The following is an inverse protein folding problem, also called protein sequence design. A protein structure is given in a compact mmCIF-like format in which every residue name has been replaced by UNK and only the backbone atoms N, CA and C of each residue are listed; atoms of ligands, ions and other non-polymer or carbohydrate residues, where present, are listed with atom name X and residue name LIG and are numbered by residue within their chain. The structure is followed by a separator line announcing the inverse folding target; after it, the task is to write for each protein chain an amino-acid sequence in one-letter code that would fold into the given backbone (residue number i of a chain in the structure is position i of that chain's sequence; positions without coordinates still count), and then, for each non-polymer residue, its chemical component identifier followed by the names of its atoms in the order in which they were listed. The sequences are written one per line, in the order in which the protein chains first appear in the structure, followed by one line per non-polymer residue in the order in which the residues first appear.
data_IF_077761267050
#
_entry.id   IF_077761267050
#
_cell.length_a   1.000
_cell.length_b   1.000
_cell.length_c   1.000
_cell.angle_alpha   90.00
_cell.angle_beta   90.00
_cell.angle_gamma   90.00
#
_symmetry.space_group_name_H-M   'P 1'
#
loop_
_entity.id
_entity.type
_entity.pdbx_description
1 polymer ?
#
# COMPACT_ATOMS: atom_id res chain seq x y z
N UNK A 1 -25.03 4.16 18.44
CA UNK A 1 -24.17 5.21 18.49
C UNK A 1 -23.21 5.36 17.40
N UNK A 2 -23.42 6.21 16.70
CA UNK A 2 -22.56 6.12 14.79
C UNK A 2 -22.25 7.51 15.01
N UNK A 3 -21.71 8.45 15.96
CA UNK A 3 -21.12 9.46 16.44
C UNK A 3 -19.21 9.18 16.50
N UNK A 4 -18.64 9.23 15.49
CA UNK A 4 -17.32 9.45 15.59
C UNK A 4 -16.19 9.86 14.95
N UNK A 5 -16.19 8.73 13.58
CA UNK A 5 -15.24 8.49 12.50
C UNK A 5 -15.46 10.19 11.86
N UNK A 6 -16.37 10.66 11.47
CA UNK A 6 -16.76 11.72 10.71
C UNK A 6 -16.62 13.36 11.58
N UNK A 7 -16.35 13.34 12.77
CA UNK A 7 -16.12 14.53 13.60
C UNK A 7 -14.92 14.63 14.01
N UNK A 8 -13.84 13.22 14.27
CA UNK A 8 -12.93 13.67 15.07
C UNK A 8 -11.52 13.77 13.85
N UNK A 9 -12.09 13.44 12.19
CA UNK A 9 -11.53 13.44 11.49
C UNK A 9 -11.84 14.66 10.61
N UNK A 10 -12.41 15.39 10.67
CA UNK A 10 -12.83 16.77 10.33
C UNK A 10 -12.59 17.57 10.75
N UNK A 11 -12.19 17.10 12.20
CA UNK A 11 -11.54 18.39 12.94
C UNK A 11 -10.39 19.36 12.32
N UNK A 12 -9.07 18.24 12.49
CA UNK A 12 -8.27 18.54 11.76
C UNK A 12 -8.01 19.17 10.56
N UNK A 13 -8.70 18.44 9.53
CA UNK A 13 -9.13 18.88 8.39
C UNK A 13 -9.47 20.99 8.05
N UNK A 14 -10.51 20.40 8.92
CA UNK A 14 -11.14 22.63 9.17
C UNK A 14 -9.95 23.36 9.98
N UNK A 15 -9.25 22.56 10.66
CA UNK A 15 -8.30 23.17 11.59
C UNK A 15 -7.15 23.64 10.61
N UNK A 16 -7.11 22.81 9.21
CA UNK A 16 -5.85 23.24 8.52
C UNK A 16 -6.68 24.10 6.91
N UNK A 17 -8.23 23.61 7.07
CA UNK A 17 -8.57 25.13 5.96
C UNK A 17 -8.21 26.17 6.36
N UNK A 18 -8.96 26.37 7.72
CA UNK A 18 -9.09 28.08 9.12
C UNK A 18 -7.33 28.73 8.70
N UNK A 19 -6.50 27.48 8.99
CA UNK A 19 -4.84 28.04 8.36
C UNK A 19 -4.92 28.27 7.37
N UNK A 20 -4.90 27.50 6.15
CA UNK A 20 -5.09 28.22 5.19
C UNK A 20 -4.87 29.78 4.66
N UNK A 21 -6.64 29.72 4.69
CA UNK A 21 -7.77 30.75 4.60
C UNK A 21 -6.91 32.11 5.57
N UNK A 22 -6.33 31.36 6.82
CA UNK A 22 -5.50 32.67 7.46
C UNK A 22 -4.33 33.39 7.10
N UNK A 23 -3.95 32.55 5.92
CA UNK A 23 -2.23 32.52 5.19
C UNK A 23 -3.01 33.29 3.71
N UNK A 24 -4.11 33.12 3.26
CA UNK A 24 -4.16 34.33 2.17
C UNK A 24 -4.86 35.64 2.05
N UNK A 25 -5.09 35.75 3.47
CA UNK A 25 -6.15 36.75 4.00
C UNK A 25 -4.82 38.00 4.60
N UNK A 26 -3.46 37.18 4.71
CA UNK A 26 -2.31 38.19 4.65
C UNK A 26 -2.35 38.75 6.46
N UNK A 27 -3.11 37.71 6.91
CA UNK A 27 -2.88 38.17 8.65
C UNK A 27 -1.59 37.28 9.22
N UNK A 28 -1.15 37.34 9.92
CA UNK A 28 0.35 37.07 10.61
C UNK A 28 0.17 35.38 10.49
N UNK A 29 1.36 35.29 10.15
CA UNK A 29 1.33 34.23 9.66
C UNK A 29 1.55 32.98 10.45
N UNK A 30 0.90 31.84 11.08
CA UNK A 30 0.86 30.71 11.81
C UNK A 30 2.46 30.32 11.61
N UNK A 31 2.98 29.95 12.85
CA UNK A 31 4.49 28.87 12.73
C UNK A 31 4.33 27.82 12.13
N UNK A 32 5.45 27.63 11.21
CA UNK A 32 5.41 26.36 10.17
C UNK A 32 4.95 24.98 11.27
N UNK A 33 5.46 25.13 12.45
CA UNK A 33 5.65 23.87 13.29
C UNK A 33 3.89 23.67 13.37
N UNK A 34 2.88 24.72 13.41
CA UNK A 34 1.51 24.42 13.96
C UNK A 34 0.62 23.61 12.56
N UNK A 35 1.40 24.18 10.91
CA UNK A 35 0.90 23.40 10.17
C UNK A 35 1.59 22.26 10.26
N UNK A 36 2.72 21.63 10.51
CA UNK A 36 3.38 20.47 10.41
C UNK A 36 2.43 19.52 11.25
N UNK A 37 1.79 20.36 12.49
CA UNK A 37 1.27 19.55 13.34
C UNK A 37 -0.07 18.89 13.30
N UNK A 38 -0.29 19.68 12.77
CA UNK A 38 -1.86 19.57 12.05
C UNK A 38 -2.04 18.63 11.03
N UNK A 39 -0.76 18.74 10.07
CA UNK A 39 -0.73 17.77 9.24
C UNK A 39 -0.36 16.11 9.48
N UNK A 40 0.31 15.98 10.51
CA UNK A 40 0.73 14.78 11.09
C UNK A 40 -0.75 14.43 11.36
N UNK A 41 -1.26 15.07 12.35
CA UNK A 41 -2.84 14.65 13.23
C UNK A 41 -3.28 14.07 12.21
N UNK A 42 -3.40 14.98 10.80
CA UNK A 42 -4.90 14.62 9.56
C UNK A 42 -4.51 13.00 9.06
N UNK A 43 -2.83 13.03 8.71
CA UNK A 43 -2.30 12.04 8.27
C UNK A 43 -2.43 10.90 8.81
N UNK A 44 -2.33 10.49 10.04
CA UNK A 44 -2.38 10.03 10.92
C UNK A 44 -4.00 9.32 11.21
N UNK A 45 -4.55 10.16 11.14
CA UNK A 45 -5.97 9.98 11.50
C UNK A 45 -6.40 9.12 9.77
N UNK A 46 -6.70 9.89 8.78
CA UNK A 46 -6.41 8.99 7.58
C UNK A 46 -5.86 7.76 7.40
N UNK A 47 -4.82 7.40 7.68
CA UNK A 47 -4.39 6.31 8.18
C UNK A 47 -4.81 5.14 8.62
N UNK A 48 -5.31 5.68 10.31
CA UNK A 48 -6.19 4.97 10.98
C UNK A 48 -6.95 4.36 10.49
N UNK A 49 -8.23 4.79 9.53
CA UNK A 49 -9.67 4.90 8.75
C UNK A 49 -9.13 3.64 7.64
N UNK A 50 -7.75 3.99 6.97
CA UNK A 50 -7.61 3.49 5.54
C UNK A 50 -6.83 2.07 6.47
N UNK A 51 -6.05 1.78 7.04
CA UNK A 51 -5.51 0.30 7.64
C UNK A 51 -7.24 -0.22 8.29
N UNK A 52 -8.05 -0.02 9.07
CA UNK A 52 -9.36 -0.21 9.42
C UNK A 52 -10.26 -1.11 8.07
N UNK A 53 -9.95 -0.25 7.28
CA UNK A 53 -10.90 -0.74 6.13
C UNK A 53 -9.77 -1.32 5.14
N UNK A 54 -8.59 -1.82 5.33
CA UNK A 54 -7.68 -2.43 4.54
C UNK A 54 -7.50 -3.76 5.01
N UNK A 55 -7.81 -4.12 6.57
CA UNK A 55 -7.65 -4.93 7.55
C UNK A 55 -9.07 -5.78 7.45
N UNK A 56 -10.17 -5.61 7.33
CA UNK A 56 -11.68 -5.67 7.07
C UNK A 56 -12.16 -6.46 6.20
N UNK A 57 -10.84 -6.52 5.00
CA UNK A 57 -11.51 -7.23 4.01
C UNK A 57 -11.04 -9.01 4.05
N UNK A 58 -9.91 -8.91 5.21
CA UNK A 58 -9.98 -10.16 5.90
C UNK A 58 -11.09 -11.20 7.13
N UNK A 59 -12.04 -10.29 7.08
CA UNK A 59 -12.64 -10.78 8.18
C UNK A 59 -14.18 -10.92 8.70
N UNK A 60 -14.96 -11.47 8.02
CA UNK A 60 -16.49 -11.69 7.63
C UNK A 60 -17.55 -11.20 8.67
N UNK A 61 -16.85 -11.53 10.37
CA UNK A 61 -17.63 -11.91 11.56
C UNK A 61 -17.72 -10.60 12.89
N UNK A 62 -17.27 -9.50 12.36
CA UNK A 62 -17.69 -8.54 13.22
C UNK A 62 -19.09 -7.39 13.17
N UNK A 63 -19.94 -7.96 13.80
CA UNK A 63 -21.19 -7.77 14.39
C UNK A 63 -21.62 -6.34 15.02
N UNK A 64 -20.94 -5.65 14.91
CA UNK A 64 -21.01 -4.04 15.96
C UNK A 64 -20.64 -3.02 14.83
N UNK A 65 -21.16 -2.35 14.27
CA UNK A 65 -21.11 -1.08 13.86
C UNK A 65 -19.70 -1.78 12.46
N UNK A 66 -21.36 -0.99 11.46
CA UNK A 66 -20.89 -1.33 10.05
C UNK A 66 -19.69 -0.68 9.31
N UNK A 67 -18.29 -1.21 9.13
CA UNK A 67 -17.29 -0.38 8.44
C UNK A 67 -17.81 0.55 7.61
N UNK A 68 -16.48 1.07 7.54
CA UNK A 68 -16.75 2.22 6.05
C UNK A 68 -16.40 1.01 4.92
N UNK A 69 -16.92 1.23 4.10
CA UNK A 69 -16.54 0.42 2.86
C UNK A 69 -15.25 0.88 2.09
N UNK A 70 -14.51 -0.56 2.10
CA UNK A 70 -13.08 0.09 1.31
C UNK A 70 -12.65 0.71 0.34
N UNK A 71 -13.57 0.82 -0.66
CA UNK A 71 -14.06 1.75 -1.87
C UNK A 71 -14.51 3.36 -1.87
N UNK A 72 -15.13 3.66 -0.41
CA UNK A 72 -15.39 4.59 -0.16
C UNK A 72 -14.41 5.47 0.65
N UNK A 73 -13.66 4.82 1.39
CA UNK A 73 -12.59 5.27 2.34
C UNK A 73 -11.27 5.17 1.15
N UNK A 74 -11.01 4.31 -0.07
CA UNK A 74 -9.60 4.71 -0.80
C UNK A 74 -10.32 6.01 -1.56
N UNK A 75 -11.52 6.43 -2.25
CA UNK A 75 -11.71 7.60 -2.38
C UNK A 75 -11.45 8.36 -1.78
N UNK A 76 -11.85 8.61 -0.48
CA UNK A 76 -11.28 9.93 0.80
C UNK A 76 -9.68 9.87 0.38
N UNK A 77 -9.46 9.14 0.86
CA UNK A 77 -7.99 8.98 1.01
C UNK A 77 -7.36 9.70 0.11
N UNK A 78 -7.84 9.71 -1.87
CA UNK A 78 -7.52 9.93 -3.47
C UNK A 78 -7.69 11.19 -2.72
N UNK A 79 -8.87 11.96 -2.00
CA UNK A 79 -8.93 13.36 -2.29
C UNK A 79 -8.55 14.01 -0.95
N UNK A 80 -8.60 13.82 0.13
CA UNK A 80 -8.02 14.28 1.26
C UNK A 80 -6.36 14.28 1.56
N UNK A 81 -5.65 13.57 1.07
CA UNK A 81 -4.26 13.28 0.98
C UNK A 81 -3.45 14.62 0.17
N UNK A 82 -4.00 14.54 -0.96
CA UNK A 82 -3.89 15.80 -1.74
C UNK A 82 -3.87 17.18 -1.28
N UNK A 83 -5.41 17.17 -1.15
CA UNK A 83 -5.91 18.32 -0.02
C UNK A 83 -5.12 18.75 0.71
N UNK A 84 -4.58 17.97 2.16
CA UNK A 84 -4.00 18.15 2.64
C UNK A 84 -2.44 18.65 2.66
N UNK A 85 -1.74 17.86 1.76
CA UNK A 85 -0.37 18.20 1.03
C UNK A 85 -0.25 19.41 0.30
N UNK A 86 -1.37 19.81 -0.61
CA UNK A 86 -1.19 21.34 -1.37
C UNK A 86 -1.79 22.43 -0.37
N UNK A 87 -2.17 21.82 1.34
CA UNK A 87 -2.31 23.54 1.83
C UNK A 87 -0.98 23.71 3.32
N UNK A 88 -0.34 21.99 3.27
CA UNK A 88 0.76 22.30 4.00
C UNK A 88 1.96 22.45 3.31
N UNK A 89 2.50 22.28 2.48
CA UNK A 89 3.91 22.19 1.80
C UNK A 89 4.16 23.67 1.82
N UNK A 90 3.31 24.40 0.72
CA UNK A 90 3.58 25.91 0.36
C UNK A 90 4.01 26.73 1.46
N UNK A 91 3.10 26.63 2.62
CA UNK A 91 3.34 28.15 3.71
C UNK A 91 4.43 27.67 4.11
N UNK A 92 4.87 26.03 4.68
CA UNK A 92 5.92 25.48 5.15
C UNK A 92 7.11 25.85 3.92
N UNK A 93 7.30 25.89 3.03
CA UNK A 93 8.10 26.26 2.30
C UNK A 93 8.48 27.84 2.26
N UNK A 94 7.49 28.58 1.70
CA UNK A 94 7.60 29.64 2.19
C UNK A 94 7.79 30.45 3.56
N UNK A 95 7.75 29.80 5.02
CA UNK A 95 8.54 30.57 6.00
C UNK A 95 9.98 30.32 5.75
N UNK A 96 10.59 29.27 5.29
CA UNK A 96 12.26 29.09 5.09
C UNK A 96 12.79 29.70 3.41
N UNK A 97 12.13 30.63 3.09
CA UNK A 97 12.54 32.00 2.37
C UNK A 97 13.20 32.74 3.12
N UNK A 98 14.36 33.67 2.42
CA UNK A 98 15.17 34.64 3.56
C UNK A 98 13.78 35.76 3.36
N UNK A 99 12.85 35.90 3.05
CA UNK A 99 12.06 36.84 3.56
C UNK A 99 11.30 36.67 4.85
N UNK A 100 10.54 35.31 4.80
CA UNK A 100 10.12 34.61 6.48
C UNK A 100 11.04 34.56 7.96
N UNK A 101 12.57 34.57 7.19
CA UNK A 101 13.44 34.54 8.29
C UNK A 101 13.32 36.19 8.94
N UNK A 102 13.01 37.52 8.31
CA UNK A 102 13.21 38.67 9.12
C UNK A 102 11.71 39.01 9.92
N UNK A 103 11.22 37.95 9.56
CA UNK A 103 9.54 38.36 10.45
C UNK A 103 9.85 37.09 11.80
N UNK A 104 10.87 36.96 11.85
CA UNK A 104 10.77 35.83 12.93
C UNK A 104 11.76 36.67 14.25
N UNK A 105 10.71 38.42 14.26
CA UNK A 105 11.43 38.78 15.70
C UNK A 105 10.73 38.22 17.12
N UNK A 106 10.84 37.57 17.84
CA UNK A 106 9.88 37.22 18.96
C UNK A 106 9.36 38.10 19.93
N UNK A 107 8.87 38.49 19.29
CA UNK A 107 7.51 38.84 19.55
C UNK A 107 6.14 37.53 20.11
N UNK A 108 6.09 37.96 21.42
CA UNK A 108 5.29 36.98 22.05
C UNK A 108 3.68 37.03 21.27
N UNK A 109 3.64 36.05 20.38
CA UNK A 109 2.40 35.23 19.32
C UNK A 109 1.68 34.79 19.99
N UNK A 110 0.70 35.06 19.60
CA UNK A 110 -1.21 35.17 20.32
C UNK A 110 -0.78 32.96 20.27
N UNK A 111 -0.19 32.46 19.15
CA UNK A 111 0.16 30.61 18.98
C UNK A 111 1.13 30.50 20.25
N UNK A 112 1.56 30.87 21.20
CA UNK A 112 2.20 30.41 21.83
C UNK A 112 1.41 29.83 23.26
N UNK A 113 0.45 30.52 23.52
CA UNK A 113 -0.49 30.40 24.59
C UNK A 113 -1.28 29.03 23.87
N UNK A 114 -1.43 28.88 22.62
CA UNK A 114 -2.47 27.67 22.21
C UNK A 114 -1.96 26.80 22.36
N UNK A 115 -0.70 26.71 22.32
CA UNK A 115 0.37 25.41 22.20
C UNK A 115 0.64 24.66 23.35
N UNK A 116 0.47 25.75 24.66
CA UNK A 116 0.57 25.35 26.08
C UNK A 116 -0.79 24.87 26.51
N UNK A 117 -2.07 24.88 25.99
CA UNK A 117 -2.96 24.95 27.05
C UNK A 117 -4.11 23.41 26.39
N UNK A 118 -3.57 22.83 25.90
CA UNK A 118 -4.58 21.40 25.64
C UNK A 118 -3.30 20.53 25.36
N UNK A 119 -3.38 19.15 26.09
CA UNK A 119 -3.00 17.58 25.57
C UNK A 119 -2.11 17.40 24.32
N UNK A 120 -1.84 18.48 23.43
CA UNK A 120 -0.81 18.37 22.78
C UNK A 120 0.82 17.97 23.28
N UNK A 121 0.95 18.06 24.27
CA UNK A 121 2.22 17.94 24.59
C UNK A 121 3.57 16.90 24.09
N UNK A 122 3.51 15.86 23.66
CA UNK A 122 4.40 15.53 22.87
C UNK A 122 4.97 15.97 21.61
N UNK A 123 3.70 16.72 20.87
CA UNK A 123 4.52 16.87 19.74
C UNK A 123 4.95 18.55 18.90
N UNK A 124 5.14 19.04 20.17
CA UNK A 124 5.72 20.57 20.19
C UNK A 124 7.71 20.04 20.05
N UNK A 125 7.40 19.05 21.17
CA UNK A 125 9.35 18.75 20.97
C UNK A 125 10.01 18.39 20.03
N UNK A 126 9.27 17.76 19.08
CA UNK A 126 10.34 16.91 18.47
C UNK A 126 9.90 17.72 16.79
N UNK A 127 9.32 18.86 16.75
CA UNK A 127 9.24 19.83 15.63
C UNK A 127 10.27 21.23 15.94
N UNK A 128 10.73 21.07 17.22
CA UNK A 128 11.63 22.61 17.35
C UNK A 128 12.77 22.50 16.22
N UNK A 129 12.80 21.75 15.34
CA UNK A 129 14.18 22.11 14.35
C UNK A 129 13.95 23.11 13.64
N UNK A 130 14.66 24.62 13.53
CA UNK A 130 14.26 25.33 12.41
C UNK A 130 14.70 25.09 11.03
N UNK A 131 15.08 23.88 10.78
CA UNK A 131 15.37 23.29 9.09
C UNK A 131 13.85 22.43 8.55
N UNK A 132 14.46 22.79 7.33
CA UNK A 132 13.00 22.70 6.54
C UNK A 132 13.05 21.17 6.12
N UNK A 133 14.45 20.42 6.06
CA UNK A 133 14.80 19.13 5.80
C UNK A 133 13.95 18.10 6.80
N UNK A 134 13.79 18.66 8.34
CA UNK A 134 13.10 17.69 9.17
C UNK A 134 11.90 17.86 9.01
N UNK A 135 11.46 18.93 8.48
CA UNK A 135 9.49 19.71 8.63
C UNK A 135 9.02 18.56 7.44
N UNK A 136 9.93 18.18 6.49
CA UNK A 136 9.70 17.98 5.12
C UNK A 136 9.16 16.55 5.33
N UNK A 137 10.55 16.23 6.19
CA UNK A 137 10.62 14.95 6.79
C UNK A 137 9.25 14.56 7.75
N UNK A 138 8.70 14.85 8.29
CA UNK A 138 7.79 14.57 9.31
C UNK A 138 6.71 13.95 8.89
N UNK A 139 6.68 15.43 7.92
CA UNK A 139 5.03 15.44 6.85
C UNK A 139 4.96 14.12 5.52
N UNK A 140 6.17 14.24 4.98
CA UNK A 140 6.41 12.93 4.54
C UNK A 140 6.66 11.43 4.92
N UNK A 141 7.29 11.52 5.98
CA UNK A 141 7.25 10.17 6.65
C UNK A 141 6.26 9.55 7.20
N UNK A 142 5.12 10.76 7.25
CA UNK A 142 3.82 10.28 8.52
C UNK A 142 3.11 9.95 6.83
N UNK A 143 3.09 10.49 5.71
CA UNK A 143 2.21 10.05 4.60
C UNK A 143 2.81 8.17 4.45
N UNK A 144 4.17 8.19 4.32
CA UNK A 144 4.73 7.30 3.91
C UNK A 144 4.18 5.69 4.79
N UNK A 145 4.12 6.05 6.18
CA UNK A 145 4.15 5.36 6.77
C UNK A 145 2.95 5.12 7.36
N UNK A 146 2.18 5.67 7.58
CA UNK A 146 0.52 5.42 7.55
C UNK A 146 -0.23 5.17 6.81
N UNK A 147 0.22 5.60 5.21
CA UNK A 147 -0.72 5.56 3.57
C UNK A 147 -0.17 5.08 2.96
N UNK A 148 0.68 5.42 2.29
CA UNK A 148 1.61 4.57 1.05
C UNK A 148 2.02 3.39 1.14
N UNK A 149 2.69 2.88 2.42
CA UNK A 149 3.14 1.69 2.67
C UNK A 149 2.02 0.46 2.75
N UNK A 150 0.64 1.15 3.77
CA UNK A 150 -0.20 0.26 3.60
C UNK A 150 -0.77 -0.47 2.64
N UNK A 151 -1.20 0.78 1.29
CA UNK A 151 -1.63 0.55 0.15
C UNK A 151 -0.78 -0.46 -0.29
N UNK A 152 0.66 -0.46 -0.40
CA UNK A 152 1.05 -1.56 -0.82
C UNK A 152 1.02 -2.67 -0.39
N UNK A 153 1.10 -3.12 0.91
CA UNK A 153 1.21 -4.37 1.53
C UNK A 153 -0.58 -4.83 1.53
N UNK A 154 -1.74 -3.86 0.85
CA UNK A 154 -3.05 -4.51 0.88
C UNK A 154 -2.64 -5.11 -0.24
N UNK A 155 -1.76 -4.74 -1.45
CA UNK A 155 -1.79 -5.65 -2.79
C UNK A 155 -2.41 -7.01 -2.57
N UNK A 156 -1.20 -8.08 -2.27
CA UNK A 156 -1.44 -9.07 -1.90
C UNK A 156 -2.88 -9.03 -1.72
N UNK A 157 -2.85 -9.29 -0.02
CA UNK A 157 -4.15 -9.70 0.14
C UNK A 157 -5.45 -9.37 -0.33
N UNK A 158 -5.15 -7.93 -0.96
CA UNK A 158 -6.56 -7.72 -1.72
C UNK A 158 -6.82 -8.35 -2.89
N UNK A 159 -5.57 -8.24 -3.99
CA UNK A 159 -5.79 -9.84 -5.20
C UNK A 159 -5.99 -10.88 -4.61
N UNK A 160 -5.63 -11.42 -3.73
CA UNK A 160 -6.22 -12.78 -3.75
C UNK A 160 -7.56 -13.15 -2.99
N UNK A 161 -8.26 -12.14 -2.19
CA UNK A 161 -9.50 -11.81 -2.25
C UNK A 161 -10.33 -11.61 -3.26
N UNK A 162 -10.14 -10.82 -4.17
CA UNK A 162 -10.75 -10.29 -5.24
C UNK A 162 -10.65 -11.82 -6.05
N UNK A 163 -9.62 -12.87 -6.41
CA UNK A 163 -9.75 -13.65 -6.84
C UNK A 163 -10.48 -14.94 -6.29
N UNK A 164 -10.66 -14.78 -5.63
CA UNK A 164 -11.47 -15.83 -4.30
C UNK A 164 -13.12 -15.51 -4.60
N UNK A 165 -13.06 -14.17 -4.50
CA UNK A 165 -14.65 -13.71 -5.07
C UNK A 165 -14.98 -13.87 -6.48
N UNK A 166 -14.26 -13.75 -7.36
CA UNK A 166 -14.78 -14.24 -8.80
C UNK A 166 -14.55 -15.40 -9.30
N UNK A 167 -13.91 -16.54 -8.52
CA UNK A 167 -13.64 -18.03 -8.49
C UNK A 167 -14.01 -18.78 -7.56
N UNK A 168 -15.88 -18.50 -7.24
CA UNK A 168 -16.27 -18.96 -6.23
C UNK A 168 -16.11 -20.71 -6.08
N UNK A 169 -15.64 -21.06 -4.93
CA UNK A 169 -15.75 -22.15 -4.25
C UNK A 169 -16.94 -23.24 -4.56
N UNK A 170 -17.13 -24.11 -5.14
CA UNK A 170 -18.58 -24.97 -4.77
C UNK A 170 -18.66 -25.41 -3.63
N UNK A 171 -19.34 -24.68 -2.78
CA UNK A 171 -20.09 -25.00 -1.24
C UNK A 171 -19.51 -26.33 -0.57
N UNK A 172 -19.02 -26.76 0.23
CA UNK A 172 -18.36 -27.68 1.07
C UNK A 172 -19.85 -28.96 1.52
N UNK A 173 -20.58 -27.81 1.42
CA UNK A 173 -21.81 -28.38 2.31
C UNK A 173 -23.28 -28.52 1.48
N UNK A 174 -23.55 -28.38 0.32
CA UNK A 174 -24.77 -28.65 -0.51
C UNK A 174 -24.80 -30.16 -1.05
N UNK A 175 -24.41 -30.85 -0.04
CA UNK A 175 -23.77 -32.64 -0.26
C UNK A 175 -24.63 -33.80 0.53
N UNK A 176 -25.73 -32.82 1.41
CA UNK A 176 -27.18 -33.92 2.10
C UNK A 176 -28.23 -33.18 2.38
N UNK A 177 -28.69 -32.93 1.37
CA UNK A 177 -30.17 -33.00 1.85
C UNK A 177 -31.12 -33.77 0.19
N UNK A 178 -31.16 -34.62 0.40
CA UNK A 178 -32.17 -35.49 -0.58
C UNK A 178 -33.81 -35.37 -0.16
N UNK A 179 -34.33 -34.74 -0.38
CA UNK A 179 -35.74 -34.56 -0.91
C UNK A 179 -37.22 -34.03 -1.70
N UNK A 180 -37.14 -34.65 -3.12
CA UNK A 180 -38.10 -33.78 -3.62
C UNK A 180 -39.23 -32.94 -2.97
N UNK A 181 -39.46 -31.66 -3.10
CA UNK A 181 -41.06 -31.09 -3.42
C UNK A 181 -40.63 -30.05 -4.24
N UNK A 182 -40.78 -30.10 -5.28
CA UNK A 182 -40.95 -28.94 -6.31
C UNK A 182 -41.91 -27.90 -5.90
N UNK A 183 -41.61 -26.81 -5.52
CA UNK A 183 -42.62 -25.39 -4.76
C UNK A 183 -41.87 -24.19 -5.46
N UNK A 184 -42.42 -23.29 -6.25
CA UNK A 184 -42.15 -22.49 -6.71
C UNK A 184 -40.90 -21.69 -6.33
N UNK A 185 -40.19 -20.62 -7.82
CA UNK A 185 -39.28 -20.38 -7.68
C UNK A 185 -39.79 -18.84 -6.72
N UNK A 186 -39.23 -18.68 -5.44
CA UNK A 186 -39.61 -17.75 -4.47
C UNK A 186 -38.85 -16.53 -4.96
N UNK A 187 -38.50 -15.37 -5.56
CA UNK A 187 -38.02 -14.43 -5.95
C UNK A 187 -37.30 -13.61 -4.85
N UNK A 188 -37.22 -14.26 -3.67
CA UNK A 188 -36.46 -13.39 -3.02
C UNK A 188 -35.46 -14.11 -1.95
N UNK A 189 -34.91 -14.51 -2.41
CA UNK A 189 -33.37 -14.71 -2.04
C UNK A 189 -32.85 -13.34 -1.78
N UNK A 190 -32.43 -12.48 -1.02
CA UNK A 190 -31.73 -11.40 -0.51
C UNK A 190 -30.36 -11.85 -0.98
N UNK A 191 -29.76 -11.41 -2.03
CA UNK A 191 -28.01 -11.56 -2.23
C UNK A 191 -27.90 -10.47 -1.22
N UNK A 192 -27.00 -11.28 -0.65
CA UNK A 192 -26.54 -11.23 0.73
C UNK A 192 -25.56 -9.96 0.14
N UNK A 193 -25.31 -8.42 0.51
CA UNK A 193 -25.00 -7.58 0.22
C UNK A 193 -23.34 -8.08 0.54
N UNK A 194 -22.74 -9.02 0.38
CA UNK A 194 -21.39 -9.13 -0.11
C UNK A 194 -20.63 -7.69 -0.59
N UNK A 195 -20.44 -6.91 0.27
CA UNK A 195 -19.50 -5.95 -0.14
C UNK A 195 -18.97 -5.99 -1.00
N UNK A 196 -18.58 -4.69 -2.36
CA UNK A 196 -17.81 -4.50 -2.96
C UNK A 196 -16.39 -5.16 -2.46
N UNK A 197 -15.76 -6.36 -3.73
CA UNK A 197 -14.52 -6.49 -3.03
C UNK A 197 -13.12 -5.37 -3.10
N UNK A 198 -12.46 -5.20 -2.45
CA UNK A 198 -11.45 -3.94 -2.55
C UNK A 198 -10.46 -4.56 -3.97
N UNK A 199 -10.88 -3.49 -5.33
CA UNK A 199 -10.44 -3.88 -6.13
C UNK A 199 -8.94 -3.70 -6.11
N UNK A 200 -7.63 -4.08 -6.68
CA UNK A 200 -6.10 -3.61 -6.93
C UNK A 200 -6.49 -2.62 -7.65
N UNK A 201 -6.92 -2.23 -8.17
CA UNK A 201 -6.68 -0.99 -9.56
C UNK A 201 -7.00 0.28 -8.92
N UNK A 202 -8.04 -0.21 -8.13
CA UNK A 202 -8.53 1.18 -7.15
C UNK A 202 -7.12 1.57 -5.88
N UNK A 203 -6.10 0.32 -5.54
CA UNK A 203 -5.07 0.86 -4.63
C UNK A 203 -4.15 1.69 -5.53
N UNK A 204 -3.73 0.86 -6.74
CA UNK A 204 -2.81 1.45 -7.95
C UNK A 204 -2.92 2.86 -8.22
N UNK A 205 -4.49 3.34 -8.45
CA UNK A 205 -4.77 4.29 -8.81
C UNK A 205 -4.81 5.14 -7.77
N UNK A 206 -5.25 5.04 -6.37
CA UNK A 206 -4.99 6.15 -5.08
C UNK A 206 -3.15 6.34 -4.85
N UNK A 207 -2.14 5.35 -4.94
CA UNK A 207 -0.72 5.71 -5.36
C UNK A 207 -0.51 6.81 -6.18
N UNK A 208 -1.36 5.88 -7.12
CA UNK A 208 -0.93 7.27 -8.70
C UNK A 208 -1.37 8.42 -8.11
N UNK A 209 -2.17 8.69 -7.97
CA UNK A 209 -3.16 10.50 -7.49
C UNK A 209 -1.78 10.81 -6.22
N UNK A 210 -1.90 10.10 -5.35
CA UNK A 210 -0.71 10.77 -4.40
C UNK A 210 0.58 11.12 -4.68
N UNK A 211 1.12 10.27 -5.84
CA UNK A 211 2.54 10.54 -6.49
C UNK A 211 2.20 11.43 -7.08
N UNK A 212 1.58 11.54 -8.10
CA UNK A 212 1.18 13.07 -9.18
C UNK A 212 0.95 14.17 -8.31
N UNK A 213 0.34 14.16 -7.51
CA UNK A 213 -0.18 15.33 -6.63
C UNK A 213 1.89 15.75 -6.19
N UNK A 214 2.30 15.00 -5.36
CA UNK A 214 3.60 15.40 -5.19
C UNK A 214 4.33 15.85 -5.99
N UNK A 215 4.57 15.40 -7.39
CA UNK A 215 5.38 15.13 -8.34
C UNK A 215 4.27 17.14 -8.85
N UNK A 216 3.85 17.36 -8.81
CA UNK A 216 3.21 18.68 -8.83
C UNK A 216 3.52 19.54 -8.12
N UNK A 217 3.37 19.49 -7.08
CA UNK A 217 3.97 20.58 -6.02
C UNK A 217 5.54 20.62 -5.95
N UNK A 218 6.24 20.18 -6.36
CA UNK A 218 7.44 19.98 -6.85
C UNK A 218 7.48 20.93 -7.77
N UNK A 219 6.73 20.69 -9.07
CA UNK A 219 6.96 21.69 -10.33
C UNK A 219 6.26 23.28 -9.73
N UNK A 220 5.31 22.93 -8.89
CA UNK A 220 5.21 24.56 -8.24
C UNK A 220 6.07 25.19 -7.49
N UNK A 221 6.50 24.20 -6.75
CA UNK A 221 7.86 24.65 -5.99
C UNK A 221 9.06 25.14 -6.86
N UNK A 222 9.26 24.39 -7.38
CA UNK A 222 10.48 24.73 -8.85
C UNK A 222 10.00 26.69 -9.05
N UNK A 223 9.02 26.97 -9.60
CA UNK A 223 8.86 28.40 -9.90
C UNK A 223 8.46 28.92 -8.65
N UNK A 224 7.93 28.44 -7.51
CA UNK A 224 7.78 29.71 -6.21
C UNK A 224 9.14 29.55 -5.36
N UNK A 225 9.46 28.66 -5.42
CA UNK A 225 10.58 28.21 -4.23
C UNK A 225 11.81 27.57 -4.86
N UNK A 226 12.52 28.10 -5.86
CA UNK A 226 14.15 27.77 -5.97
C UNK A 226 14.80 27.62 -5.34
N UNK A 227 14.93 27.85 -4.15
CA UNK A 227 16.22 27.67 -2.95
C UNK A 227 16.07 26.84 -2.30
N UNK A 228 14.44 26.27 -2.06
CA UNK A 228 13.46 24.99 -1.33
C UNK A 228 13.48 23.62 -1.90
N UNK A 229 13.49 23.97 -3.29
CA UNK A 229 12.48 23.07 -4.34
C UNK A 229 13.61 21.91 -4.31
N UNK A 230 14.74 22.17 -3.95
CA UNK A 230 15.88 21.09 -3.98
C UNK A 230 15.34 20.08 -2.87
N UNK A 231 15.15 20.57 -1.58
CA UNK A 231 15.15 19.75 -0.64
C UNK A 231 13.66 18.66 -0.50
N UNK A 232 13.05 19.66 -1.44
CA UNK A 232 10.98 19.12 -1.49
C UNK A 232 10.96 17.41 -2.01
N UNK A 233 12.24 17.76 -3.39
CA UNK A 233 12.47 16.92 -4.52
C UNK A 233 13.38 15.59 -4.09
N UNK A 234 14.01 16.25 -3.26
CA UNK A 234 15.23 14.86 -2.38
C UNK A 234 14.06 13.89 -1.57
N UNK A 235 13.25 14.50 -0.33
CA UNK A 235 12.53 14.34 0.57
C UNK A 235 11.44 13.14 -1.03
N UNK A 236 10.82 13.74 -1.43
CA UNK A 236 10.03 13.20 -2.44
C UNK A 236 10.67 11.74 -3.00
N UNK A 237 11.78 11.80 -3.58
CA UNK A 237 12.41 10.72 -4.37
C UNK A 237 13.03 10.10 -3.31
N UNK A 238 13.25 9.84 -1.96
CA UNK A 238 13.56 9.35 -0.73
C UNK A 238 12.16 8.57 -0.42
N UNK A 239 11.03 9.12 -0.46
CA UNK A 239 9.85 8.55 -0.60
C UNK A 239 9.63 7.74 -1.62
N UNK A 240 9.65 8.09 -2.34
CA UNK A 240 9.48 6.97 -3.82
C UNK A 240 10.58 5.87 -3.62
N UNK A 241 12.17 6.04 -3.31
CA UNK A 241 12.68 4.87 -3.20
C UNK A 241 12.04 4.14 -2.01
N UNK A 242 11.54 4.39 -0.85
CA UNK A 242 11.25 3.54 0.12
C UNK A 242 10.01 2.64 -0.40
N UNK A 243 9.27 3.37 -0.83
CA UNK A 243 7.43 2.48 -1.86
C UNK A 243 8.23 1.86 -2.58
N UNK A 244 9.47 1.76 -3.39
CA UNK A 244 10.17 0.76 -4.68
C UNK A 244 10.71 -0.34 -3.83
N UNK A 245 11.69 -0.14 -2.50
CA UNK A 245 11.85 -0.82 -1.75
C UNK A 245 10.69 -1.97 -0.99
N UNK A 246 9.46 -1.14 -0.52
CA UNK A 246 8.12 -1.96 -0.12
C UNK A 246 8.07 -2.81 -1.06
N UNK A 247 7.90 -2.52 -1.98
CA UNK A 247 6.85 -3.39 -3.69
C UNK A 247 8.05 -4.05 -3.68
N UNK A 248 9.15 -4.21 -3.91
CA UNK A 248 10.21 -5.48 -4.01
C UNK A 248 10.00 -6.62 -2.67
N UNK A 249 10.15 -5.97 -1.32
CA UNK A 249 9.87 -6.80 -0.31
C UNK A 249 8.68 -7.41 -0.31
N UNK A 250 7.49 -7.38 -0.60
CA UNK A 250 6.42 -7.61 -1.36
C UNK A 250 5.96 -8.83 -1.90
N UNK A 251 6.98 -8.58 -3.46
CA UNK A 251 7.13 -9.22 -4.42
C UNK A 251 7.79 -10.61 -3.88
N UNK A 252 8.73 -10.39 -2.96
CA UNK A 252 9.90 -11.50 -2.65
C UNK A 252 8.93 -12.10 -1.79
N UNK A 253 8.17 -11.93 -0.36
CA UNK A 253 7.36 -12.33 0.05
C UNK A 253 6.38 -13.00 -0.71
N UNK A 254 5.67 -12.46 -1.62
CA UNK A 254 4.70 -13.67 -2.78
C UNK A 254 5.55 -14.86 -2.99
N UNK A 255 6.47 -14.62 -3.26
CA UNK A 255 7.54 -16.37 -4.06
C UNK A 255 7.92 -16.61 -2.51
N UNK A 256 8.03 -16.36 -1.42
CA UNK A 256 8.51 -17.05 -0.74
C UNK A 256 7.80 -17.76 0.35
N UNK A 257 6.30 -17.58 0.58
CA UNK A 257 5.45 -18.43 0.64
C UNK A 257 4.83 -19.40 -0.01
N UNK A 258 5.48 -20.61 0.78
CA UNK A 258 5.44 -21.74 0.82
C UNK A 258 4.11 -22.34 0.22
N UNK A 259 3.77 -22.74 -1.21
CA UNK A 259 2.44 -23.06 -1.59
C UNK A 259 1.42 -24.59 -0.22
N UNK A 260 0.83 -23.80 0.39
CA UNK A 260 0.54 -25.72 0.98
C UNK A 260 0.08 -26.46 -0.42
N UNK A 261 0.51 -27.42 -0.29
CA UNK A 261 0.03 -28.69 -1.29
C UNK A 261 0.58 -28.99 -2.55
N UNK A 262 1.65 -29.22 -2.68
CA UNK A 262 2.12 -30.13 -3.68
C UNK A 262 2.73 -31.22 -3.20
N UNK A 263 3.20 -31.31 -2.01
CA UNK A 263 3.60 -32.56 -1.33
C UNK A 263 3.01 -33.93 -1.20
N UNK A 264 1.74 -33.98 -1.49
CA UNK A 264 1.16 -35.02 -1.20
C UNK A 264 0.49 -36.03 -1.89
N UNK A 265 0.95 -36.25 -3.08
CA UNK A 265 0.99 -37.38 -3.60
C UNK A 265 1.78 -38.54 -3.49
N UNK A 266 1.97 -39.46 -2.80
CA UNK A 266 3.19 -40.33 -2.72
C UNK A 266 3.14 -41.46 -3.59
N UNK A 267 4.17 -40.99 -4.91
CA UNK A 267 4.75 -41.91 -5.59
C UNK A 267 4.39 -43.17 -5.51
N UNK A 268 3.60 -44.36 -6.04
CA UNK A 268 3.80 -45.93 -5.36
C UNK A 268 4.71 -46.07 -5.78
N UNK A 269 6.38 -46.52 -4.55
CA UNK A 269 7.27 -47.37 -5.37
C UNK A 269 7.16 -48.97 -5.38
N UNK A 270 7.42 -49.16 -7.21
CA UNK A 270 6.67 -50.93 -7.13
C UNK A 270 7.73 -51.83 -6.75
N UNK A 271 7.25 -52.40 -6.08
CA UNK A 271 7.89 -53.37 -4.99
C UNK A 271 7.30 -53.74 -3.75
N UNK A 272 6.69 -54.70 -2.72
CA UNK A 272 6.34 -55.86 -3.09
C UNK A 272 5.65 -57.10 -2.35
N UNK A 273 4.23 -58.09 -2.85
CA UNK A 273 4.06 -58.77 -1.78
C UNK A 273 3.61 -58.81 -0.82
N UNK A 274 2.61 -59.26 0.55
CA UNK A 274 1.40 -60.23 -0.43
C UNK A 274 0.49 -59.76 1.13
N UNK A 275 -0.68 -60.26 1.58
CA UNK A 275 -1.65 -60.75 1.64
C UNK A 275 -2.82 -59.96 2.72
N UNK A 276 -4.14 -60.38 1.96
CA UNK A 276 -5.28 -59.91 1.99
C UNK A 276 -5.46 -59.67 3.41
N UNK A 277 -6.67 -58.48 2.93
CA UNK A 277 -7.99 -58.41 3.76
C UNK A 277 -8.55 -57.54 3.37
N UNK A 278 -10.22 -57.91 2.79
CA UNK A 278 -10.87 -56.55 2.95
C UNK A 278 -11.10 -55.81 1.94
N UNK A 279 -11.25 -55.90 0.53
CA UNK A 279 -11.63 -55.27 -0.74
C UNK A 279 -12.70 -53.73 0.24
N UNK A 280 -12.64 -53.08 0.40
CA UNK A 280 -13.13 -51.48 0.19
C UNK A 280 -12.63 -50.15 -0.58
N UNK A 281 -12.63 -50.46 -2.09
CA UNK A 281 -11.51 -49.62 -2.58
C UNK A 281 -13.15 -48.31 -3.16
N UNK A 282 -12.79 -47.87 -1.59
CA UNK A 282 -12.78 -46.13 -2.13
C UNK A 282 -12.19 -45.48 -2.93
N UNK A 283 -12.63 -45.48 -3.87
CA UNK A 283 -12.10 -44.48 -5.26
C UNK A 283 -12.17 -43.32 -4.29
N UNK A 284 -10.79 -42.78 -4.90
CA UNK A 284 -10.83 -41.34 -4.57
C UNK A 284 -11.50 -40.04 -5.14
N UNK A 285 -12.94 -39.71 -4.67
CA UNK A 285 -13.69 -38.91 -5.75
C UNK A 285 -13.26 -37.76 -6.14
N UNK A 286 -13.56 -38.07 -7.67
CA UNK A 286 -12.49 -37.32 -8.35
C UNK A 286 -13.12 -36.03 -8.36
N UNK A 287 -14.22 -35.18 -7.25
CA UNK A 287 -14.89 -34.33 -7.11
C UNK A 287 -13.58 -33.63 -6.17
N UNK A 288 -12.87 -34.55 -5.69
CA UNK A 288 -12.03 -33.21 -4.12
C UNK A 288 -10.47 -33.16 -5.11
N UNK A 289 -10.15 -33.78 -6.20
CA UNK A 289 -9.32 -33.53 -7.45
C UNK A 289 -9.88 -32.41 -7.82
N UNK A 290 -10.72 -31.99 -8.69
CA UNK A 290 -11.29 -31.35 -9.48
C UNK A 290 -11.22 -29.65 -8.43
N UNK A 291 -11.68 -29.76 -7.27
CA UNK A 291 -11.79 -28.45 -6.18
C UNK A 291 -10.87 -27.93 -5.58
N UNK A 292 -9.65 -29.03 -5.85
CA UNK A 292 -7.99 -28.70 -5.42
C UNK A 292 -7.12 -28.08 -6.76
N UNK A 293 -7.76 -28.21 -7.64
CA UNK A 293 -7.05 -28.13 -9.29
C UNK A 293 -7.76 -26.12 -9.09
N UNK A 294 -9.01 -26.14 -8.89
CA UNK A 294 -9.33 -24.74 -8.87
C UNK A 294 -8.87 -23.64 -7.72
N UNK A 295 -8.88 -24.04 -6.78
CA UNK A 295 -8.23 -23.66 -5.57
C UNK A 295 -6.85 -23.25 -6.14
N UNK A 296 -5.76 -24.21 -6.94
CA UNK A 296 -4.47 -23.98 -7.31
C UNK A 296 -4.69 -23.18 -8.40
N UNK A 297 -5.56 -22.95 -9.28
CA UNK A 297 -5.48 -22.17 -10.34
C UNK A 297 -6.41 -20.60 -9.46
N UNK A 298 -6.64 -20.66 -9.09
CA UNK A 298 -7.22 -19.47 -8.30
C UNK A 298 -5.99 -18.73 -7.49
N UNK A 299 -5.43 -19.59 -7.04
CA UNK A 299 -3.85 -19.12 -6.07
C UNK A 299 -2.97 -18.15 -7.46
N UNK A 300 -2.70 -19.42 -8.06
CA UNK A 300 -1.97 -18.82 -9.36
C UNK A 300 -2.32 -17.18 -10.00
N UNK A 301 -3.77 -17.41 -10.20
CA UNK A 301 -4.37 -16.39 -11.33
C UNK A 301 -3.69 -14.74 -10.41
N UNK A 302 -4.32 -14.96 -9.03
CA UNK A 302 -4.10 -14.51 -7.88
C UNK A 302 -2.75 -13.34 -7.95
N UNK A 303 -1.76 -14.26 -7.78
CA UNK A 303 -0.40 -14.16 -7.43
C UNK A 303 -0.02 -13.84 -9.31
N UNK A 304 -0.21 -14.19 -10.29
CA UNK A 304 0.32 -13.01 -11.23
C UNK A 304 -0.52 -12.35 -11.27
N UNK A 305 -1.64 -11.53 -10.92
CA UNK A 305 -3.09 -10.44 -10.62
C UNK A 305 -1.51 -9.42 -9.70
N UNK A 306 -1.17 -10.25 -8.71
CA UNK A 306 -0.59 -9.86 -7.39
C UNK A 306 1.08 -9.05 -7.72
N UNK A 307 2.26 -10.10 -9.00
CA UNK A 307 2.79 -9.86 -9.18
C UNK A 307 3.01 -8.50 -10.24
N UNK A 308 1.85 -8.48 -11.08
CA UNK A 308 1.74 -7.22 -11.84
C UNK A 308 1.12 -6.37 -11.23
N UNK A 309 0.72 -5.81 -10.37
CA UNK A 309 0.13 -4.60 -9.13
C UNK A 309 1.32 -4.21 -8.56
N UNK A 310 2.08 -4.98 -8.03
CA UNK A 310 3.50 -4.73 -7.10
C UNK A 310 4.49 -4.36 -8.48
N UNK A 311 4.82 -4.72 -9.55
CA UNK A 311 5.12 -4.46 -10.44
C UNK A 311 5.25 -2.84 -11.03
N UNK A 312 3.93 -2.81 -11.15
CA UNK A 312 3.66 -1.53 -11.49
C UNK A 312 3.39 -0.75 -10.80
N UNK A 313 2.93 -0.91 -9.40
CA UNK A 313 3.56 0.07 -8.08
C UNK A 313 4.97 0.24 -8.06
N UNK A 314 5.61 -0.47 -8.29
CA UNK A 314 7.41 -0.09 -8.22
C UNK A 314 7.95 0.35 -9.10
N UNK A 315 7.27 0.38 -10.62
CA UNK A 315 7.61 1.10 -11.84
C UNK A 315 6.85 2.45 -11.13
N UNK A 316 5.68 2.46 -11.46
CA UNK A 316 5.62 4.24 -10.67
C UNK A 316 6.17 4.67 -10.06
N UNK A 317 7.18 4.12 -8.71
CA UNK A 317 7.84 4.39 -8.01
C UNK A 317 9.46 5.17 -8.65
N UNK A 318 9.49 4.40 -9.40
CA UNK A 318 10.83 4.82 -9.98
C UNK A 318 10.92 5.83 -11.25
N UNK A 319 9.64 6.56 -11.43
CA UNK A 319 9.76 7.54 -12.28
C UNK A 319 10.31 8.48 -11.73
N UNK A 320 11.42 9.49 -12.15
CA UNK A 320 11.72 10.62 -11.88
C UNK A 320 10.49 11.69 -12.37
N UNK A 321 11.20 12.88 -10.72
CA UNK A 321 10.26 13.96 -11.55
C UNK A 321 10.75 14.65 -12.32
N UNK A 322 9.88 14.90 -13.58
CA UNK A 322 10.48 15.81 -14.81
C UNK A 322 10.83 16.56 -14.67
N UNK A 323 10.84 17.69 -14.05
CA UNK A 323 11.89 18.96 -14.20
C UNK A 323 13.39 18.55 -13.28
N UNK A 324 13.89 16.78 -12.88
CA UNK A 324 14.69 16.87 -11.98
C UNK A 324 16.06 16.55 -13.01
N UNK A 325 17.05 17.44 -13.49
CA UNK A 325 17.99 17.43 -14.25
C UNK A 325 19.01 16.73 -13.09
N UNK A 326 19.04 16.39 -12.27
CA UNK A 326 20.29 15.85 -11.41
C UNK A 326 19.52 14.61 -10.52
N UNK A 327 20.13 14.05 -10.55
CA UNK A 327 19.73 12.17 -9.92
C UNK A 327 20.46 12.32 -8.45
N UNK A 328 19.23 13.32 -7.90
CA UNK A 328 19.74 13.10 -6.50
C UNK A 328 18.93 12.31 -5.61
N UNK A 329 19.74 11.58 -5.24
CA UNK A 329 19.28 10.29 -4.46
C UNK A 329 19.76 9.72 -3.47
N UNK A 330 19.47 9.16 -2.66
CA UNK A 330 19.62 8.72 -0.94
C UNK A 330 20.57 7.44 -1.64
N UNK A 331 21.77 7.30 -1.59
CA UNK A 331 22.57 6.52 -2.05
C UNK A 331 22.41 5.01 -1.01
N UNK A 332 21.80 5.24 -0.23
CA UNK A 332 22.01 4.03 0.92
C UNK A 332 20.35 3.56 1.00
N UNK A 333 19.14 4.14 0.44
CA UNK A 333 18.12 3.30 -0.25
C UNK A 333 18.19 2.75 -1.41
N UNK A 334 19.01 3.60 -2.53
CA UNK A 334 19.15 2.99 -3.30
C UNK A 334 20.31 1.86 -3.71
N UNK A 335 20.87 1.82 -2.84
CA UNK A 335 21.80 0.52 -2.57
C UNK A 335 21.28 -0.11 -2.15
N UNK A 336 20.54 -0.42 -1.33
CA UNK A 336 19.53 -1.47 -0.21
C UNK A 336 17.84 -1.83 -1.57
N UNK A 337 17.91 -0.74 -2.59
CA UNK A 337 17.32 -1.44 -3.29
C UNK A 337 17.75 -2.39 -4.37
N UNK A 338 19.02 -1.54 -4.47
CA UNK A 338 19.91 -2.42 -5.83
C UNK A 338 20.14 -4.01 -5.01
N UNK A 339 20.55 -4.22 -3.70
CA UNK A 339 20.91 -5.63 -3.02
C UNK A 339 19.20 -6.60 -3.25
N UNK A 340 17.92 -5.79 -3.05
CA UNK A 340 16.92 -6.66 -2.68
C UNK A 340 16.46 -6.90 -4.14
N UNK A 341 16.95 -5.77 -5.17
CA UNK A 341 16.41 -6.57 -6.58
C UNK A 341 17.98 -7.73 -7.17
N UNK A 342 18.90 -7.92 -6.66
CA UNK A 342 19.80 -8.56 -6.82
C UNK A 342 19.55 -10.33 -6.14
N UNK A 343 18.92 -10.38 -4.44
CA UNK A 343 18.55 -10.76 -3.72
C UNK A 343 17.00 -11.75 -4.69
N UNK A 344 16.27 -10.67 -5.53
CA UNK A 344 14.97 -11.59 -6.47
C UNK A 344 15.65 -12.21 -7.62
N UNK A 345 16.82 -11.45 -8.11
CA UNK A 345 17.29 -12.35 -9.25
C UNK A 345 18.16 -13.44 -8.95
N UNK A 346 18.75 -13.38 -7.82
CA UNK A 346 19.73 -15.02 -7.56
C UNK A 346 18.46 -15.95 -7.35
N UNK A 347 17.32 -15.48 -6.28
CA UNK A 347 16.41 -16.37 -5.75
C UNK A 347 15.69 -17.16 -6.65
N UNK A 348 15.14 -16.12 -7.87
CA UNK A 348 13.83 -16.46 -8.60
C UNK A 348 14.54 -16.54 -10.08
N UNK A 349 15.48 -15.84 -10.75
CA UNK A 349 15.50 -15.60 -12.17
C UNK A 349 16.64 -16.67 -12.25
N UNK A 350 17.76 -16.65 -11.66
CA UNK A 350 19.41 -17.20 -11.10
C UNK A 350 19.43 -18.44 -11.03
N UNK A 351 18.25 -19.15 -11.03
CA UNK A 351 18.59 -20.66 -10.83
C UNK A 351 18.82 -21.44 -12.08
N UNK A 352 19.63 -22.34 -12.02
CA UNK A 352 20.22 -23.49 -13.06
C UNK A 352 18.73 -23.91 -13.68
N UNK A 353 18.06 -23.95 -14.99
CA UNK A 353 16.91 -24.10 -15.53
C UNK A 353 17.58 -25.69 -15.56
N UNK A 354 18.67 -26.19 -15.86
CA UNK A 354 19.09 -27.74 -16.01
C UNK A 354 19.69 -27.94 -14.72
N UNK A 355 18.89 -28.54 -13.85
CA UNK A 355 19.72 -29.58 -12.79
C UNK A 355 18.44 -29.91 -11.69
N UNK A 356 18.23 -31.10 -11.25
CA UNK A 356 17.15 -31.40 -10.14
C UNK A 356 17.85 -31.02 -9.07
N UNK A 357 17.10 -30.36 -8.91
CA UNK A 357 16.97 -29.12 -7.21
C UNK A 357 16.23 -30.55 -6.28
N UNK A 358 16.86 -30.98 -5.56
CA UNK A 358 16.64 -32.42 -5.44
C UNK A 358 15.28 -31.63 -4.01
N UNK A 359 15.71 -30.31 -3.71
CA UNK A 359 14.45 -29.78 -2.64
C UNK A 359 13.81 -29.10 -3.30
N UNK A 360 12.60 -29.97 -3.88
CA UNK A 360 11.48 -29.19 -4.61
C UNK A 360 10.43 -28.16 -4.16
N UNK A 361 10.59 -27.35 -3.40
CA UNK A 361 10.15 -26.11 -2.44
C UNK A 361 10.17 -24.71 -2.78
N UNK A 362 10.82 -24.41 -3.55
CA UNK A 362 11.56 -23.32 -4.26
C UNK A 362 10.03 -23.12 -5.92
N UNK A 363 8.81 -21.86 -5.30
CA UNK A 363 7.73 -21.84 -6.54
C UNK A 363 8.90 -20.79 -7.49
N UNK A 364 8.73 -21.77 -8.54
CA UNK A 364 9.70 -20.61 -9.53
C UNK A 364 8.55 -19.88 -10.01
N UNK A 365 9.06 -18.86 -10.94
CA UNK A 365 8.84 -18.06 -11.83
C UNK A 365 7.60 -18.73 -13.05
N UNK A 366 6.66 -18.30 -13.66
CA UNK A 366 6.10 -18.78 -14.74
C UNK A 366 6.59 -17.58 -15.74
N UNK A 367 6.72 -18.27 -16.82
CA UNK A 367 6.95 -17.24 -18.32
C UNK A 367 6.29 -15.51 -17.97
N UNK A 368 4.72 -15.51 -17.92
CA UNK A 368 4.27 -14.74 -17.85
C UNK A 368 4.97 -13.36 -16.60
N UNK A 369 4.77 -14.55 -15.34
CA UNK A 369 5.40 -13.86 -14.10
C UNK A 369 7.34 -13.14 -14.44
N UNK A 370 7.66 -14.30 -14.70
CA UNK A 370 8.93 -13.66 -15.61
C UNK A 370 8.96 -12.59 -16.48
N UNK A 371 8.37 -12.55 -17.39
CA UNK A 371 8.24 -11.00 -18.18
C UNK A 371 7.76 -9.98 -17.71
N UNK A 372 6.87 -10.04 -16.57
CA UNK A 372 6.48 -8.65 -15.81
C UNK A 372 8.09 -8.00 -15.10
N UNK A 373 8.24 -9.23 -14.28
CA UNK A 373 9.38 -9.24 -13.42
C UNK A 373 10.47 -8.58 -14.08
N UNK A 374 10.95 -8.89 -15.19
CA UNK A 374 12.34 -8.64 -16.09
C UNK A 374 11.87 -7.19 -16.70
N UNK A 375 10.66 -6.68 -17.42
CA UNK A 375 10.19 -5.56 -17.79
C UNK A 375 10.41 -4.46 -16.61
N UNK A 376 10.11 -4.56 -15.23
CA UNK A 376 9.72 -3.85 -14.21
C UNK A 376 11.56 -3.58 -14.20
N UNK A 377 12.99 -4.99 -13.85
CA UNK A 377 13.78 -4.87 -14.05
C UNK A 377 14.59 -3.87 -14.37
N UNK A 378 14.32 -4.47 -15.95
CA UNK A 378 15.10 -3.03 -17.35
C UNK A 378 14.58 -2.15 -16.83
N UNK A 379 13.52 -1.46 -16.26
CA UNK A 379 12.88 -0.08 -16.23
C UNK A 379 13.83 0.27 -15.17
N UNK A 380 13.94 -0.34 -14.10
CA UNK A 380 15.00 -0.10 -12.61
C UNK A 380 16.43 0.13 -13.02
N UNK A 381 17.07 -0.41 -14.37
CA UNK A 381 18.45 -0.51 -14.91
C UNK A 381 18.35 0.98 -15.53
N UNK A 382 17.14 1.54 -16.41
CA UNK A 382 17.43 2.58 -17.08
C UNK A 382 17.52 3.64 -15.99
N UNK A 383 16.84 3.75 -14.97
CA UNK A 383 16.77 4.46 -13.79
C UNK A 383 18.38 4.34 -13.48
N UNK A 384 19.20 3.82 -13.30
CA UNK A 384 20.84 3.67 -12.97
C UNK A 384 21.12 2.81 -11.84
N UNK A 385 19.60 1.85 -10.94
CA UNK A 385 19.87 1.00 -10.20
C UNK A 385 20.65 -0.01 -10.44
N UNK A 386 22.34 -0.17 -9.59
CA UNK A 386 23.03 -0.82 -9.75
C UNK A 386 22.58 -2.19 -9.16
N UNK A 387 22.82 -3.37 -9.60
CA UNK A 387 22.14 -4.83 -9.15
C UNK A 387 23.52 -5.16 -8.49
N UNK A 388 23.99 -5.40 -7.08
CA UNK A 388 24.93 -6.16 -6.61
C UNK A 388 24.72 -7.76 -6.87
#
# INVERSE_FOLDING_TARGET
MSLSISSAFMQPLRTLDALSLTCENGLDLPPPSIFVAVAIQSLQRIGVVLNAALSQSCTENCMLNKPPRPHEVLQMVTTLVPHVLSMVLPPILHAYTKKGAATGSITTSPWTTILEGDDCSPLSSTVIGNDLSVMLNAVLGQLVEHILLRIIQAINSATRLYTSILLPLPDKDKGQTHHKSRTQPSSSQSQSTVGTPLEPSALLQCLRTILAVLDHLCDDAATQFPQQVHELVHRTQSLKDRLALAAVSELNGLFSDPAPDDTSSPVPSPSSSSSDSASGSRRPSASKDLRNLREARARRLARKDAVHFLCASFSLCLQPWAGSTTRMSDTILRAALGGALGNLIKTRLGGPRLGVSEDGTSSKLDDVEEGIVLAALEMAWGEGIVVE
#
